data_IF_569125869029
#
_entry.id   IF_569125869029
#
_cell.length_a   1.000
_cell.length_b   1.000
_cell.length_c   1.000
_cell.angle_alpha   90.00
_cell.angle_beta   90.00
_cell.angle_gamma   90.00
#
_symmetry.space_group_name_H-M   'P 1'
#
loop_
_entity.id
_entity.type
_entity.pdbx_description
1 polymer ?
#
# COMPACT_ATOMS: atom_id res chain seq x y z
N UNK A 1 6.26 9.66 15.37
CA UNK A 1 5.39 7.93 15.12
C UNK A 1 6.22 8.41 13.46
N UNK A 2 6.79 8.14 12.90
CA UNK A 2 7.05 7.82 11.23
C UNK A 2 6.11 6.52 10.57
N UNK A 3 5.17 6.79 9.85
CA UNK A 3 4.80 5.77 8.95
C UNK A 3 4.62 6.04 7.51
N UNK A 4 5.79 4.56 7.32
CA UNK A 4 6.11 4.71 5.44
C UNK A 4 5.46 3.53 5.05
N UNK A 5 4.60 4.08 3.93
CA UNK A 5 3.30 3.12 3.68
C UNK A 5 4.08 2.71 2.16
N UNK A 6 3.93 1.48 2.01
CA UNK A 6 4.51 0.97 0.76
C UNK A 6 3.46 0.64 -0.31
N UNK A 7 3.53 1.53 -1.41
CA UNK A 7 2.40 1.51 -2.36
C UNK A 7 3.16 1.20 -3.64
N UNK A 8 2.24 0.29 -4.62
CA UNK A 8 2.38 0.25 -5.98
C UNK A 8 1.32 -1.12 -6.21
N UNK A 9 1.66 -1.60 -7.29
CA UNK A 9 0.68 -2.67 -8.18
C UNK A 9 1.18 -4.29 -7.25
N UNK A 10 0.66 -4.84 -8.25
CA UNK A 10 0.59 -6.39 -7.69
C UNK A 10 2.20 -6.91 -8.49
N UNK A 11 2.92 -7.07 -7.55
CA UNK A 11 4.22 -7.92 -8.34
C UNK A 11 5.56 -7.37 -8.09
N UNK A 12 5.47 -5.67 -7.68
CA UNK A 12 6.23 -4.86 -7.71
C UNK A 12 7.44 -5.28 -6.17
N UNK A 13 7.54 -5.93 -5.43
CA UNK A 13 8.64 -6.31 -4.72
C UNK A 13 7.97 -6.13 -2.89
N UNK A 14 6.70 -5.68 -2.97
CA UNK A 14 6.21 -4.76 -1.51
C UNK A 14 6.16 -6.17 -0.37
N UNK A 15 5.21 -7.34 -0.83
CA UNK A 15 5.56 -8.50 0.34
C UNK A 15 6.77 -8.62 0.85
N UNK A 16 8.03 -9.10 -0.01
CA UNK A 16 9.16 -9.32 0.13
C UNK A 16 10.03 -8.12 1.06
N UNK A 17 9.58 -6.96 0.59
CA UNK A 17 10.07 -5.90 1.26
C UNK A 17 9.51 -6.09 2.83
N UNK A 18 8.65 -6.23 3.03
CA UNK A 18 7.77 -6.33 4.23
C UNK A 18 8.19 -7.60 5.62
N UNK A 19 8.47 -8.48 4.43
CA UNK A 19 8.51 -10.00 5.26
C UNK A 19 10.04 -9.58 5.35
N UNK A 20 10.86 -9.04 4.78
CA UNK A 20 12.66 -8.34 5.09
C UNK A 20 12.43 -7.96 6.57
N UNK A 21 11.51 -6.47 6.46
CA UNK A 21 11.43 -5.85 7.21
C UNK A 21 10.93 -6.46 8.55
N UNK A 22 10.29 -7.61 8.85
CA UNK A 22 9.68 -8.35 9.79
C UNK A 22 10.64 -9.46 9.94
N UNK A 23 11.91 -9.88 9.26
CA UNK A 23 12.85 -10.36 10.03
C UNK A 23 14.11 -9.54 10.62
N UNK A 24 14.32 -8.25 10.25
CA UNK A 24 14.83 -7.67 10.78
C UNK A 24 14.57 -6.71 12.11
N UNK A 25 13.13 -7.36 12.91
CA UNK A 25 12.57 -6.94 14.04
C UNK A 25 11.68 -5.81 13.82
N UNK A 26 11.53 -5.09 12.69
CA UNK A 26 10.91 -3.89 12.04
C UNK A 26 9.68 -4.18 12.32
N UNK A 27 8.77 -3.45 12.85
CA UNK A 27 7.16 -2.91 12.96
C UNK A 27 6.68 -2.85 11.99
N UNK A 28 5.63 -4.01 11.30
CA UNK A 28 4.91 -3.86 9.36
C UNK A 28 3.83 -4.08 10.09
N UNK A 29 2.37 -2.87 9.81
CA UNK A 29 1.49 -3.17 9.44
C UNK A 29 0.91 -3.51 8.09
N UNK A 30 0.67 -4.91 8.39
CA UNK A 30 0.58 -5.72 6.94
C UNK A 30 -0.65 -5.66 6.32
N UNK A 31 -1.35 -6.23 5.54
CA UNK A 31 -2.21 -5.70 4.46
C UNK A 31 -3.66 -6.89 5.06
N UNK A 32 -3.25 -7.50 6.06
CA UNK A 32 -3.87 -8.21 6.48
C UNK A 32 -5.55 -8.06 6.64
N UNK A 33 -6.16 -8.91 5.22
CA UNK A 33 -7.98 -8.83 5.35
C UNK A 33 -8.31 -9.23 5.96
N UNK A 34 -7.94 -9.85 7.30
CA UNK A 34 -8.38 -10.82 7.92
C UNK A 34 -9.44 -11.42 8.50
N UNK A 35 -9.89 -10.00 8.87
CA UNK A 35 -11.44 -9.49 9.61
C UNK A 35 -12.08 -8.77 8.74
N UNK A 36 -11.93 -8.50 7.09
CA UNK A 36 -12.95 -7.25 6.73
C UNK A 36 -13.86 -8.33 6.70
N UNK A 37 -15.19 -7.45 7.07
CA UNK A 37 -16.81 -8.58 6.57
C UNK A 37 -17.08 -8.27 5.60
N UNK A 38 -17.54 -9.43 5.35
CA UNK A 38 -17.92 -10.36 3.84
C UNK A 38 -19.62 -10.07 4.36
N UNK A 39 -20.27 -9.23 3.21
CA UNK A 39 -21.66 -9.64 3.09
C UNK A 39 -22.54 -9.65 1.56
N UNK A 40 -22.97 -10.56 1.48
CA UNK A 40 -23.51 -10.81 0.24
C UNK A 40 -24.44 -9.83 -0.27
N UNK A 41 -24.36 -8.88 0.07
CA UNK A 41 -25.97 -7.61 -0.12
C UNK A 41 -24.33 -6.28 -0.80
N UNK A 42 -23.72 -6.56 -0.54
CA UNK A 42 -22.94 -5.19 -1.02
C UNK A 42 -21.24 -5.86 -1.59
N UNK A 43 -20.95 -5.05 -2.35
CA UNK A 43 -19.93 -5.44 -3.43
C UNK A 43 -18.67 -5.39 -2.36
N UNK A 44 -17.45 -6.30 -2.04
CA UNK A 44 -16.40 -6.42 -1.41
C UNK A 44 -15.68 -5.20 -1.87
N UNK A 45 -15.56 -4.74 -2.93
CA UNK A 45 -15.00 -3.06 -3.35
C UNK A 45 -15.85 -2.01 -3.72
N UNK A 46 -16.93 -1.92 -2.81
CA UNK A 46 -17.75 -1.29 -2.44
C UNK A 46 -17.40 0.19 -2.11
N UNK A 47 -17.80 1.37 -2.14
CA UNK A 47 -17.18 2.58 -1.34
C UNK A 47 -17.42 2.43 0.34
N UNK A 48 -18.71 1.92 1.01
CA UNK A 48 -18.78 1.54 2.35
C UNK A 48 -17.44 -0.05 2.70
N UNK A 49 -17.32 -0.65 2.21
CA UNK A 49 -16.46 -1.55 2.33
C UNK A 49 -15.21 -1.09 2.54
N UNK A 50 -14.62 -0.44 1.52
CA UNK A 50 -13.89 0.51 1.02
C UNK A 50 -13.45 1.16 2.20
N UNK A 51 -14.52 2.25 2.86
CA UNK A 51 -14.28 3.01 4.22
C UNK A 51 -14.28 2.25 5.68
N UNK A 52 -15.00 1.04 5.78
CA UNK A 52 -14.57 0.10 6.58
C UNK A 52 -12.78 -0.11 6.62
N UNK A 53 -12.50 -0.39 5.42
CA UNK A 53 -10.79 -0.98 5.58
C UNK A 53 -9.85 0.15 5.95
N UNK A 54 -10.65 1.56 5.33
CA UNK A 54 -8.94 2.96 6.05
C UNK A 54 -9.60 3.15 7.38
N UNK A 55 -11.04 2.49 7.86
CA UNK A 55 -11.42 2.86 9.52
C UNK A 55 -10.77 1.95 10.63
N UNK A 56 -10.43 0.77 9.71
CA UNK A 56 -9.75 -0.09 10.59
C UNK A 56 -7.68 0.09 10.13
N UNK A 57 -7.60 0.69 9.31
CA UNK A 57 -6.57 1.21 9.21
C UNK A 57 -6.02 2.10 10.11
N UNK A 58 -6.60 3.06 10.30
CA UNK A 58 -6.47 4.23 11.12
C UNK A 58 -6.33 3.23 12.34
N UNK A 59 -7.73 2.57 12.93
CA UNK A 59 -7.67 1.85 14.30
C UNK A 59 -6.59 1.30 14.53
N UNK A 60 -5.83 0.27 13.70
CA UNK A 60 -4.89 -0.59 13.94
C UNK A 60 -3.38 0.36 14.09
N UNK A 61 -3.55 1.45 13.38
CA UNK A 61 -2.26 2.71 13.41
C UNK A 61 -2.15 3.01 14.76
N UNK A 62 -3.40 3.42 15.55
CA UNK A 62 -4.04 4.15 16.79
C UNK A 62 -3.21 3.02 18.14
N UNK A 63 -3.38 1.96 17.52
CA UNK A 63 -3.18 1.04 18.77
C UNK A 63 -1.56 0.46 18.88
N UNK A 64 -1.10 0.86 17.39
CA UNK A 64 0.41 0.20 17.19
C UNK A 64 1.48 1.38 18.18
N UNK A 65 0.35 2.66 17.79
CA UNK A 65 1.19 4.08 18.50
C UNK A 65 1.42 3.93 20.11
N UNK A 66 0.12 3.75 20.36
CA UNK A 66 -0.13 3.52 22.10
C UNK A 66 1.71 2.33 22.42
N UNK A 67 1.85 1.34 21.31
CA UNK A 67 3.04 0.28 22.19
C UNK A 67 3.90 0.50 21.29
N UNK A 68 4.35 1.55 20.38
CA UNK A 68 5.45 1.54 20.13
C UNK A 68 6.19 3.38 19.59
N UNK A 69 5.51 4.02 20.60
CA UNK A 69 5.63 5.59 20.63
C UNK A 69 7.41 6.30 20.02
N UNK A 70 7.23 6.65 19.18
CA UNK A 70 9.02 7.10 18.57
C UNK A 70 9.13 6.07 17.59
N UNK A 71 8.87 4.90 17.10
CA UNK A 71 9.38 3.91 16.10
C UNK A 71 9.07 4.26 14.77
N UNK A 72 9.55 3.51 14.09
CA UNK A 72 9.51 3.64 12.95
C UNK A 72 8.31 2.82 12.54
N UNK A 73 7.01 2.46 11.92
CA UNK A 73 6.20 1.70 11.44
C UNK A 73 6.33 1.38 9.88
N UNK A 74 6.32 0.72 9.38
CA UNK A 74 6.15 0.37 7.73
C UNK A 74 4.97 -0.40 7.60
N UNK A 75 4.32 -0.17 6.33
CA UNK A 75 3.23 -0.20 6.22
C UNK A 75 2.62 -1.03 4.90
N UNK A 76 1.96 -2.52 4.99
CA UNK A 76 2.00 -2.35 3.59
C UNK A 76 0.78 -1.67 3.34
N UNK A 77 0.76 -0.87 1.92
CA UNK A 77 -0.21 0.26 1.51
C UNK A 77 -0.63 0.99 2.39
N UNK A 78 -1.08 2.22 2.06
CA UNK A 78 -2.02 3.43 2.72
C UNK A 78 -3.47 3.32 2.85
N UNK A 79 -3.91 4.13 3.11
CA UNK A 79 -5.21 4.35 3.01
C UNK A 79 -6.05 4.42 1.67
N UNK A 80 -4.72 5.10 0.75
CA UNK A 80 -4.85 5.84 -1.03
C UNK A 80 -5.41 4.52 -1.58
N UNK A 81 -5.06 3.07 -1.36
CA UNK A 81 -5.21 2.43 -2.15
C UNK A 81 -6.35 2.13 -2.25
N UNK A 82 -7.68 2.33 -0.83
CA UNK A 82 -9.03 2.51 -1.31
C UNK A 82 -9.54 2.72 -2.75
N UNK A 83 -9.02 3.85 -2.37
CA UNK A 83 -9.32 5.06 -3.82
C UNK A 83 -9.28 3.81 -5.33
N UNK A 84 -8.39 3.22 -5.23
CA UNK A 84 -8.13 2.66 -6.43
C UNK A 84 -9.14 2.00 -6.79
N UNK A 85 -9.31 0.64 -5.45
CA UNK A 85 -10.25 -0.60 -5.37
C UNK A 85 -11.46 -0.62 -5.24
N UNK A 86 -11.82 0.31 -4.64
CA UNK A 86 -13.42 1.49 -4.82
C UNK A 86 -13.96 1.36 -6.01
N UNK A 87 -15.16 0.86 -6.19
CA UNK A 87 -15.58 1.08 -7.63
C UNK A 87 -16.86 1.96 -7.18
N UNK A 88 -16.49 3.04 -7.08
CA UNK A 88 -17.28 4.38 -6.97
C UNK A 88 -16.81 5.23 -8.41
N UNK A 89 -18.10 6.25 -8.20
CA UNK A 89 -17.50 7.01 -9.18
C UNK A 89 -16.79 8.56 -8.90
N UNK A 90 -16.24 9.27 -10.37
CA UNK A 90 -15.31 10.46 -9.79
C UNK A 90 -15.38 10.98 -8.56
N UNK A 91 -16.74 11.26 -8.29
CA UNK A 91 -17.07 12.31 -7.81
C UNK A 91 -17.50 11.90 -6.03
N UNK A 92 -17.44 10.80 -5.64
CA UNK A 92 -17.14 9.39 -4.51
C UNK A 92 -15.64 9.28 -4.44
N UNK A 93 -15.00 9.32 -5.44
CA UNK A 93 -13.70 8.90 -5.08
C UNK A 93 -13.02 10.32 -4.83
N UNK A 94 -13.62 11.67 -5.39
CA UNK A 94 -12.98 13.10 -5.04
C UNK A 94 -13.39 13.04 -3.49
N UNK A 95 -14.40 13.32 -3.14
CA UNK A 95 -15.25 13.43 -1.91
C UNK A 95 -14.17 12.09 -1.08
N UNK A 96 -13.95 11.01 -0.92
CA UNK A 96 -13.15 9.68 -0.27
C UNK A 96 -11.76 10.09 0.25
N UNK A 97 -11.14 10.81 -1.25
CA UNK A 97 -9.68 11.23 -0.90
C UNK A 97 -9.65 12.26 0.10
N UNK A 98 -10.47 13.42 0.06
CA UNK A 98 -10.48 14.23 0.90
C UNK A 98 -10.75 14.38 2.15
N UNK A 99 -11.39 12.90 2.30
CA UNK A 99 -12.25 12.49 3.98
C UNK A 99 -10.30 11.54 4.43
N UNK A 100 -9.77 10.96 3.69
CA UNK A 100 -8.37 10.28 3.44
C UNK A 100 -7.26 11.79 4.04
N UNK A 101 -7.37 12.52 3.20
CA UNK A 101 -6.35 13.59 3.43
C UNK A 101 -6.66 14.06 4.44
N UNK A 102 -7.84 14.25 5.37
CA UNK A 102 -8.17 14.80 6.21
C UNK A 102 -7.97 14.12 7.66
N UNK A 103 -7.86 13.19 7.63
CA UNK A 103 -7.73 11.61 8.02
C UNK A 103 -6.17 11.75 8.64
N UNK A 104 -5.03 12.00 7.81
CA UNK A 104 -3.94 12.05 7.27
C UNK A 104 -3.46 13.00 8.14
N UNK A 105 -3.96 14.60 8.23
CA UNK A 105 -3.25 15.96 8.59
C UNK A 105 -4.11 15.77 9.68
N UNK A 106 -4.95 15.10 10.37
CA UNK A 106 -5.34 14.57 11.88
C UNK A 106 -4.29 14.42 12.59
N UNK A 107 -3.65 12.67 12.03
CA UNK A 107 -2.99 12.04 12.42
C UNK A 107 -1.18 12.87 12.57
N UNK A 108 -1.59 13.82 11.39
CA UNK A 108 -0.06 14.71 12.11
C UNK A 108 0.27 15.46 13.17
N UNK A 109 -0.73 16.15 13.28
CA UNK A 109 -1.08 17.33 14.23
C UNK A 109 -0.77 16.51 15.96
N UNK A 110 -1.10 15.00 15.49
CA UNK A 110 -0.75 13.74 17.38
C UNK A 110 0.85 13.46 16.92
N UNK A 111 1.64 13.89 15.78
CA UNK A 111 2.98 13.90 16.36
C UNK A 111 3.07 12.41 15.16
N UNK A 112 2.16 11.34 14.51
CA UNK A 112 1.99 10.70 13.49
C UNK A 112 2.07 11.37 12.20
N UNK A 113 3.22 10.92 11.30
CA UNK A 113 3.70 11.25 10.09
C UNK A 113 3.13 9.92 9.01
N UNK A 114 2.42 10.40 8.24
CA UNK A 114 2.24 9.24 7.46
C UNK A 114 3.06 9.68 6.23
N UNK A 115 3.65 8.76 5.54
CA UNK A 115 4.49 9.12 4.13
C UNK A 115 4.34 7.85 3.45
N UNK A 116 4.10 8.24 1.67
CA UNK A 116 3.67 7.06 0.74
C UNK A 116 5.07 6.89 0.08
N UNK A 117 5.26 5.74 0.09
CA UNK A 117 6.34 5.47 -0.88
C UNK A 117 5.61 4.28 -2.08
N UNK A 118 6.01 5.44 -3.58
CA UNK A 118 5.04 4.01 -4.60
C UNK A 118 6.17 3.36 -5.25
N UNK A 119 6.23 2.18 -4.81
CA UNK A 119 7.45 1.18 -5.89
C UNK A 119 7.08 1.12 -7.11
N UNK A 120 7.45 1.55 -8.22
CA UNK A 120 7.23 1.48 -9.36
C UNK A 120 8.32 0.20 -10.45
N UNK A 121 7.97 -0.70 -11.36
CA UNK A 121 8.57 -1.46 -12.28
C UNK A 121 7.90 -1.31 -13.33
N UNK A 122 8.91 -1.22 -14.56
CA UNK A 122 8.49 -1.40 -15.78
C UNK A 122 7.80 -2.18 -16.04
N UNK A 123 6.67 -1.79 -16.98
CA UNK A 123 5.50 -2.68 -17.10
C UNK A 123 5.69 -4.01 -17.93
N UNK A 124 6.65 -4.08 -18.69
CA UNK A 124 7.13 -5.74 -19.07
C UNK A 124 7.88 -6.27 -17.94
N UNK A 125 8.99 -5.94 -17.03
CA UNK A 125 9.31 -6.52 -16.35
C UNK A 125 8.38 -6.84 -15.19
N UNK A 126 7.36 -6.40 -14.90
CA UNK A 126 6.17 -6.19 -14.22
C UNK A 126 5.59 -7.65 -14.47
N UNK A 127 4.97 -7.23 -15.41
CA UNK A 127 4.46 -8.59 -16.31
C UNK A 127 5.03 -10.04 -16.22
N UNK A 128 6.72 -9.98 -16.69
CA UNK A 128 7.65 -10.80 -16.50
C UNK A 128 6.95 -11.62 -14.90
N UNK A 129 7.53 -10.84 -13.99
CA UNK A 129 7.44 -11.01 -12.43
C UNK A 129 6.14 -11.68 -11.82
N UNK A 130 4.70 -11.06 -12.56
CA UNK A 130 3.41 -11.10 -12.00
C UNK A 130 3.18 -12.83 -12.99
N UNK A 131 3.90 -13.37 -14.10
CA UNK A 131 3.31 -14.68 -14.71
C UNK A 131 4.91 -15.71 -13.78
N UNK A 132 6.06 -15.51 -13.28
CA UNK A 132 6.72 -15.73 -12.97
C UNK A 132 5.92 -16.44 -11.24
N UNK A 133 5.58 -15.43 -10.38
CA UNK A 133 4.69 -15.51 -9.78
C UNK A 133 3.72 -16.21 -10.06
N UNK A 134 2.79 -16.10 -10.48
CA UNK A 134 1.52 -17.00 -10.85
C UNK A 134 2.05 -18.46 -11.08
N UNK A 135 2.99 -19.16 -11.33
CA UNK A 135 3.37 -20.57 -11.61
C UNK A 135 4.14 -21.25 -10.33
N UNK A 136 4.39 -20.32 -9.66
CA UNK A 136 4.50 -20.74 -7.91
C UNK A 136 3.54 -20.75 -7.16
N UNK A 137 2.44 -19.63 -7.21
CA UNK A 137 1.47 -18.96 -6.79
C UNK A 137 0.22 -19.11 -7.01
N UNK A 138 -0.09 -19.99 -7.61
CA UNK A 138 -1.28 -20.24 -9.07
C UNK A 138 -2.38 -19.70 -7.93
N UNK A 139 -2.95 -19.29 -6.83
CA UNK A 139 -4.01 -18.96 -6.43
C UNK A 139 -4.55 -17.53 -6.45
N UNK A 140 -3.04 -16.90 -6.88
CA UNK A 140 -3.08 -15.65 -7.03
C UNK A 140 -3.78 -15.36 -7.96
N UNK A 141 -4.10 -16.16 -9.38
CA UNK A 141 -5.25 -15.95 -10.34
C UNK A 141 -6.71 -15.42 -9.35
N UNK A 142 -7.13 -15.89 -8.73
CA UNK A 142 -8.46 -15.23 -7.68
C UNK A 142 -8.18 -13.65 -7.51
N UNK A 143 -6.85 -13.21 -7.68
CA UNK A 143 -6.98 -11.66 -7.81
C UNK A 143 -6.95 -11.25 -9.16
N UNK A 144 -7.20 -11.71 -10.26
CA UNK A 144 -7.12 -10.83 -11.46
C UNK A 144 -5.80 -10.85 -12.22
N UNK A 145 -4.50 -11.25 -11.39
CA UNK A 145 -3.33 -10.84 -11.66
C UNK A 145 -2.88 -11.81 -12.85
N UNK A 146 -3.41 -12.70 -13.13
CA UNK A 146 -2.95 -13.35 -14.77
C UNK A 146 -4.09 -12.22 -15.75
N UNK A 147 -4.48 -11.19 -15.91
CA UNK A 147 -5.14 -10.54 -16.44
C UNK A 147 -4.03 -9.03 -16.70
N UNK A 148 -3.47 -9.11 -18.03
CA UNK A 148 -2.44 -8.33 -18.84
C UNK A 148 -3.53 -7.24 -18.24
N UNK A 149 -4.49 -6.98 -18.81
CA UNK A 149 -5.11 -5.49 -18.92
C UNK A 149 -5.43 -4.79 -17.54
N UNK A 150 -5.81 -5.99 -16.22
CA UNK A 150 -5.96 -5.67 -14.85
C UNK A 150 -4.43 -5.26 -14.70
N UNK A 151 -3.78 -5.51 -15.23
CA UNK A 151 -2.06 -5.14 -14.39
C UNK A 151 -2.05 -3.92 -15.52
N UNK A 152 -1.95 -3.52 -16.37
CA UNK A 152 -1.82 -2.29 -16.98
C UNK A 152 -2.65 -0.98 -16.92
N UNK A 153 -4.28 -1.23 -16.51
CA UNK A 153 -4.75 -0.51 -15.60
C UNK A 153 -4.73 0.08 -14.48
N UNK A 154 -4.34 -0.86 -13.02
CA UNK A 154 -3.77 -0.88 -11.66
C UNK A 154 -2.37 -0.31 -11.91
N UNK A 155 -1.29 -0.09 -12.79
CA UNK A 155 0.04 0.33 -13.28
C UNK A 155 -0.43 2.02 -13.69
N UNK A 156 -1.25 2.05 -14.65
CA UNK A 156 -1.06 3.66 -14.82
C UNK A 156 -1.95 4.38 -13.71
N UNK A 157 -2.87 4.13 -13.18
CA UNK A 157 -3.49 4.68 -11.94
C UNK A 157 -2.24 4.92 -10.69
N UNK A 158 -1.47 3.92 -10.67
CA UNK A 158 -0.39 4.06 -10.08
C UNK A 158 0.92 5.08 -9.93
N UNK A 159 0.73 4.91 -11.07
CA UNK A 159 1.44 5.98 -11.79
C UNK A 159 1.19 7.31 -12.19
N UNK A 160 -0.35 7.35 -11.96
CA UNK A 160 -0.68 8.76 -12.45
C UNK A 160 -1.23 9.58 -10.74
N UNK A 161 -0.80 8.81 -9.37
CA UNK A 161 -1.37 9.00 -8.43
C UNK A 161 -0.25 10.16 -7.83
N UNK A 162 -0.26 10.76 -6.68
CA UNK A 162 0.88 11.62 -6.74
C UNK A 162 0.93 11.27 -5.10
N UNK A 163 2.29 10.69 -5.03
CA UNK A 163 2.64 9.96 -3.46
C UNK A 163 4.23 10.99 -3.48
N UNK A 164 4.39 10.87 -2.18
CA UNK A 164 5.30 11.80 -1.36
C UNK A 164 6.37 11.04 -2.21
N UNK A 165 7.11 9.78 -2.55
CA UNK A 165 8.28 9.47 -3.34
C UNK A 165 7.60 8.47 -4.49
N UNK A 166 8.55 8.58 -5.00
CA UNK A 166 8.22 7.21 -6.01
C UNK A 166 9.77 6.64 -6.42
N UNK A 167 10.02 5.15 -6.33
CA UNK A 167 11.55 4.78 -6.01
C UNK A 167 10.93 3.64 -7.69
N UNK A 168 11.84 3.17 -8.35
CA UNK A 168 12.30 2.50 -9.61
C UNK A 168 12.57 0.99 -8.72
N UNK A 169 12.15 0.63 -9.51
CA UNK A 169 12.26 -1.01 -8.98
C UNK A 169 12.83 -1.89 -10.17
N UNK A 170 12.82 -1.15 -11.20
CA UNK A 170 12.63 -2.11 -12.74
C UNK A 170 14.61 -2.69 -12.35
N UNK A 171 15.44 -2.18 -11.97
CA UNK A 171 16.59 -2.71 -11.54
C UNK A 171 16.78 -4.18 -11.02
N UNK A 172 17.42 -4.90 -11.57
CA UNK A 172 17.12 -6.53 -10.67
C UNK A 172 18.48 -6.40 -9.53
N UNK A 173 18.45 -5.36 -8.79
CA UNK A 173 19.62 -4.89 -7.66
C UNK A 173 19.41 -5.06 -6.61
N UNK A 174 17.27 -6.09 -6.38
CA UNK A 174 16.94 -6.05 -5.44
C UNK A 174 16.38 -5.09 -4.42
N UNK A 175 15.27 -5.82 -3.41
CA UNK A 175 14.57 -4.58 -2.53
C UNK A 175 15.50 -4.17 -1.85
N UNK A 176 17.12 -4.06 -1.80
CA UNK A 176 17.70 -3.89 -0.92
C UNK A 176 18.16 -2.14 -1.10
N UNK A 177 18.15 -2.38 -2.22
CA UNK A 177 18.28 -0.82 -2.52
C UNK A 177 17.34 0.31 -2.11
N UNK A 178 15.94 -0.30 -2.72
CA UNK A 178 15.15 0.33 -2.17
C UNK A 178 14.55 0.34 -0.51
N UNK A 179 15.30 -0.52 0.06
CA UNK A 179 15.06 -0.12 1.55
C UNK A 179 16.22 1.14 2.11
N UNK A 180 17.14 0.97 1.53
CA UNK A 180 18.53 1.74 2.13
C UNK A 180 17.77 3.55 1.50
N UNK A 181 17.15 3.74 0.19
CA UNK A 181 16.67 4.56 -0.20
C UNK A 181 15.44 5.18 0.61
N UNK A 182 14.82 4.31 0.95
CA UNK A 182 13.47 4.68 1.94
C UNK A 182 13.91 4.94 3.42
N UNK A 183 14.34 4.11 4.00
CA UNK A 183 15.21 4.85 5.31
C UNK A 183 15.99 6.03 5.13
N UNK A 184 16.84 6.02 4.40
CA UNK A 184 17.48 7.06 4.07
C UNK A 184 16.40 8.61 3.68
N UNK A 185 15.87 8.71 3.05
CA UNK A 185 14.95 9.52 2.59
C UNK A 185 13.81 10.12 3.95
N UNK A 186 13.32 9.24 4.24
CA UNK A 186 12.55 9.24 5.25
C UNK A 186 13.70 9.98 6.81
N UNK A 187 14.99 9.51 6.74
CA UNK A 187 15.66 10.51 7.85
C UNK A 187 15.62 11.74 7.35
N UNK A 188 15.81 12.06 6.53
CA UNK A 188 16.15 13.37 6.09
C UNK A 188 15.12 14.76 6.06
N UNK A 189 13.98 13.95 6.03
CA UNK A 189 12.68 14.56 6.48
C UNK A 189 12.67 14.94 8.33
N UNK A 190 13.51 14.87 9.00
CA UNK A 190 13.45 15.60 10.25
C UNK A 190 13.74 16.43 10.80
#
# INVERSE_FOLDING_TARGET
MNVICLEGCHGVGKSTICEHLIEQGEIVLDEMFIDMPHYDIIHSQSLTMEFIWVANWFNRLLRLYEQHKGKTIYADRSPYCALYYSKCTESEQAAFKQLIYSQIQEMSKVGIKITTVNISVDSEILWVRIQDRLAKEPFRRNFSEDSRDWMDKTYKWYQSFTWDFNIDNTSNDGYKSILSTVIADVKQVK
#
